data_IF_711706286870
#
_entry.id   IF_711706286870
#
_cell.length_a   1.000
_cell.length_b   1.000
_cell.length_c   1.000
_cell.angle_alpha   90.00
_cell.angle_beta   90.00
_cell.angle_gamma   90.00
#
_symmetry.space_group_name_H-M   'P 1'
#
loop_
_entity.id
_entity.type
_entity.pdbx_description
1 polymer ?
#
# COMPACT_ATOMS: atom_id res chain seq x y z
N UNK A 1 -8.24 21.34 11.94
CA UNK A 1 -6.76 20.82 11.49
C UNK A 1 -6.47 21.77 10.44
N UNK A 2 -5.38 21.00 10.36
CA UNK A 2 -4.22 21.78 9.11
C UNK A 2 -4.08 20.97 7.65
N UNK A 3 -4.34 21.89 7.08
CA UNK A 3 -3.94 21.63 5.61
C UNK A 3 -2.80 21.55 5.39
N UNK A 4 -1.86 20.46 4.61
CA UNK A 4 -0.23 20.01 4.78
C UNK A 4 -0.26 20.27 3.58
N UNK A 5 0.26 21.28 2.60
CA UNK A 5 0.54 21.26 1.46
C UNK A 5 1.95 21.17 1.32
N UNK A 6 1.99 20.18 0.22
CA UNK A 6 3.69 19.52 -0.33
C UNK A 6 3.28 19.62 -1.94
N UNK A 7 4.42 20.22 -1.71
CA UNK A 7 4.99 20.31 -3.47
C UNK A 7 5.01 18.82 -3.83
N UNK A 8 4.47 18.79 -5.21
CA UNK A 8 5.77 17.53 -5.85
C UNK A 8 6.76 17.51 -6.24
N UNK A 9 7.77 18.20 -5.79
CA UNK A 9 9.47 17.60 -5.85
C UNK A 9 9.44 17.77 -4.04
N UNK A 10 8.83 17.84 -3.60
CA UNK A 10 8.58 17.31 -1.68
C UNK A 10 8.47 16.33 -1.73
N UNK A 11 7.22 15.70 -2.29
CA UNK A 11 6.77 14.27 -2.49
C UNK A 11 7.76 13.62 -3.03
N UNK A 12 8.27 13.81 -4.46
CA UNK A 12 9.05 12.66 -5.14
C UNK A 12 10.64 12.67 -3.83
N UNK A 13 10.92 13.55 -3.50
CA UNK A 13 12.18 13.59 -1.99
C UNK A 13 11.66 12.09 -1.51
N UNK A 14 10.71 12.29 -0.97
CA UNK A 14 10.07 11.48 0.37
C UNK A 14 10.22 10.30 -0.37
N UNK A 15 9.26 9.89 -1.13
CA UNK A 15 9.57 8.56 -1.92
C UNK A 15 10.98 7.96 -2.32
N UNK A 16 11.54 9.00 -2.72
CA UNK A 16 13.14 8.81 -2.97
C UNK A 16 13.73 8.01 -1.75
N UNK A 17 13.93 9.07 -0.96
CA UNK A 17 13.86 8.89 0.90
C UNK A 17 13.61 7.64 1.15
N UNK A 18 12.30 7.38 1.16
CA UNK A 18 11.64 6.34 1.19
C UNK A 18 12.06 4.71 0.63
N UNK A 19 12.40 4.99 -0.86
CA UNK A 19 13.38 3.57 -1.50
C UNK A 19 14.76 3.20 -1.28
N UNK A 20 15.14 4.69 -1.17
CA UNK A 20 16.80 4.25 -0.12
C UNK A 20 16.79 3.52 1.07
N UNK A 21 15.80 3.98 2.03
CA UNK A 21 15.51 3.02 3.24
C UNK A 21 15.04 1.63 3.05
N UNK A 22 14.02 1.85 2.01
CA UNK A 22 14.07 -0.25 1.54
C UNK A 22 15.07 -0.61 1.46
N UNK A 23 16.07 -0.12 0.10
CA UNK A 23 17.21 -0.43 -0.51
C UNK A 23 18.58 -1.09 0.74
N UNK A 24 18.44 -0.09 1.63
CA UNK A 24 19.62 -0.38 2.65
C UNK A 24 19.21 -0.83 3.77
N UNK A 25 17.76 -1.54 4.29
CA UNK A 25 17.41 -2.54 4.70
C UNK A 25 17.60 -3.69 4.56
N UNK A 26 18.29 -3.66 3.14
CA UNK A 26 18.41 -5.03 2.48
C UNK A 26 16.66 -5.49 1.98
N UNK A 27 15.99 -5.08 2.25
CA UNK A 27 14.44 -5.87 1.74
C UNK A 27 14.64 -6.17 1.22
N UNK A 28 14.43 -7.99 0.52
CA UNK A 28 14.02 -8.74 -0.78
C UNK A 28 12.73 -8.24 -1.30
N UNK A 29 12.36 -8.66 -2.25
CA UNK A 29 10.86 -8.80 -2.80
C UNK A 29 11.28 -8.75 -4.36
N UNK A 30 10.27 -9.31 -4.84
CA UNK A 30 10.24 -9.57 -6.13
C UNK A 30 8.98 -9.04 -6.99
N UNK A 31 8.18 -8.56 -5.69
CA UNK A 31 6.42 -7.95 -6.63
C UNK A 31 6.67 -6.83 -5.48
N UNK A 32 5.99 -5.92 -6.40
CA UNK A 32 5.55 -4.79 -5.86
C UNK A 32 3.68 -4.56 -5.58
N UNK A 33 3.41 -4.41 -4.36
CA UNK A 33 1.83 -4.23 -4.46
C UNK A 33 1.21 -3.02 -4.21
N UNK A 34 1.12 -1.81 -4.87
CA UNK A 34 0.60 -0.48 -4.29
C UNK A 34 -0.83 -0.60 -4.08
N UNK A 35 -0.97 -0.20 -3.17
CA UNK A 35 -2.98 0.49 -2.95
C UNK A 35 -3.14 1.64 -3.31
N UNK A 36 -4.08 1.46 -4.48
CA UNK A 36 -4.45 2.53 -5.11
C UNK A 36 -5.67 3.27 -4.23
N UNK A 37 -5.69 4.71 -4.10
CA UNK A 37 -4.97 5.38 -5.12
C UNK A 37 -3.72 6.03 -4.96
N UNK A 38 -3.97 6.24 -3.46
CA UNK A 38 -2.50 7.24 -2.93
C UNK A 38 -0.97 6.60 -3.10
N UNK A 39 -1.13 4.98 -3.31
CA UNK A 39 0.07 4.47 -3.15
C UNK A 39 0.63 4.53 -4.62
N UNK A 40 -0.46 4.55 -6.00
CA UNK A 40 -0.15 4.42 -7.07
C UNK A 40 0.91 5.50 -7.57
N UNK A 41 1.58 6.65 -7.58
CA UNK A 41 2.68 6.87 -7.57
C UNK A 41 4.02 6.33 -6.83
N UNK A 42 3.88 6.14 -5.88
CA UNK A 42 5.25 5.07 -5.08
C UNK A 42 5.37 4.12 -5.57
N UNK A 43 4.01 3.09 -5.73
CA UNK A 43 4.38 1.76 -6.35
C UNK A 43 5.14 1.92 -7.56
N UNK A 44 4.20 3.00 -9.01
CA UNK A 44 5.12 3.15 -10.18
C UNK A 44 6.96 3.47 -9.96
N UNK A 45 7.00 4.53 -8.77
CA UNK A 45 8.50 4.88 -9.08
C UNK A 45 9.27 3.52 -8.79
N UNK A 46 8.81 2.92 -7.63
CA UNK A 46 9.44 1.81 -7.02
C UNK A 46 9.47 0.79 -7.82
N UNK A 47 8.07 0.56 -8.54
CA UNK A 47 8.56 -0.88 -9.98
C UNK A 47 9.98 -0.47 -10.83
N UNK A 48 9.87 1.20 -11.07
CA UNK A 48 10.81 1.41 -12.01
C UNK A 48 12.31 1.50 -11.58
N UNK A 49 12.32 2.22 -10.39
CA UNK A 49 14.16 1.84 -9.59
C UNK A 49 14.19 0.65 -9.35
N UNK A 50 13.31 -0.12 -8.32
CA UNK A 50 14.12 -1.50 -8.42
C UNK A 50 13.75 -2.60 -9.62
N UNK A 51 13.21 -1.79 -10.38
CA UNK A 51 12.87 -3.53 -11.38
C UNK A 51 12.01 -4.51 -11.28
N UNK A 52 11.20 -4.27 -10.85
CA UNK A 52 10.43 -5.33 -10.31
C UNK A 52 8.88 -5.13 -10.60
N UNK A 53 7.84 -6.25 -10.83
CA UNK A 53 6.99 -5.58 -11.42
C UNK A 53 5.94 -5.30 -9.96
N UNK A 54 5.16 -4.70 -10.99
CA UNK A 54 4.27 -3.47 -10.22
C UNK A 54 2.40 -4.64 -10.69
N UNK A 55 2.24 -4.97 -8.98
CA UNK A 55 0.40 -5.32 -9.51
C UNK A 55 0.00 -4.16 -8.49
N UNK A 56 -1.69 -3.30 -8.63
CA UNK A 56 -2.48 -2.82 -8.14
C UNK A 56 -3.57 -3.24 -7.51
N UNK A 57 -3.93 -3.13 -6.21
CA UNK A 57 -4.83 -3.23 -5.33
C UNK A 57 -5.50 -1.70 -5.06
N UNK A 58 -7.14 -2.13 -5.67
CA UNK A 58 -7.78 -1.04 -5.19
C UNK A 58 -8.63 -1.21 -4.32
N UNK A 59 -8.67 -0.16 -2.85
CA UNK A 59 -8.92 -0.13 -1.67
C UNK A 59 -9.97 1.22 -1.18
N UNK A 60 -10.95 0.96 -0.80
CA UNK A 60 -11.73 1.87 -0.72
C UNK A 60 -12.41 1.87 0.25
N UNK A 61 -12.09 2.82 1.34
CA UNK A 61 -12.55 2.90 2.66
C UNK A 61 -14.20 3.86 2.63
N UNK A 62 -14.77 3.08 3.07
CA UNK A 62 -16.37 2.82 3.22
C UNK A 62 -16.70 3.55 4.46
N UNK A 63 -16.91 5.20 4.64
CA UNK A 63 -17.24 5.50 5.64
C UNK A 63 -19.07 6.28 5.30
N UNK A 64 -19.48 5.15 5.85
CA UNK A 64 -21.39 5.32 5.66
C UNK A 64 -21.94 6.55 6.06
N UNK A 65 -22.66 7.02 5.35
CA UNK A 65 -23.61 8.14 5.97
C UNK A 65 -23.67 7.82 7.93
N UNK A 66 -23.85 8.78 8.25
CA UNK A 66 -24.15 9.63 9.40
C UNK A 66 -25.27 8.78 9.81
N UNK A 67 -26.10 7.81 9.46
CA UNK A 67 -27.63 7.63 9.49
C UNK A 67 -27.04 6.26 10.04
N UNK A 68 -25.40 5.51 9.42
CA UNK A 68 -25.28 4.04 9.67
C UNK A 68 -24.49 4.17 10.64
N UNK A 69 -24.35 3.69 11.58
CA UNK A 69 -23.62 3.57 12.53
C UNK A 69 -22.77 2.75 12.53
N UNK A 70 -23.01 1.39 11.55
CA UNK A 70 -21.94 0.25 11.74
C UNK A 70 -20.80 0.25 10.60
N UNK A 71 -21.15 1.58 9.33
CA UNK A 71 -20.22 1.92 8.74
C UNK A 71 -19.28 2.75 9.41
N UNK A 72 -19.27 3.27 10.82
CA UNK A 72 -18.03 4.01 11.03
C UNK A 72 -17.10 2.83 11.63
N UNK A 73 -17.36 2.07 11.57
CA UNK A 73 -16.13 0.81 12.03
C UNK A 73 -15.12 1.09 10.77
N UNK A 74 -15.43 2.02 9.64
CA UNK A 74 -14.42 1.66 8.81
C UNK A 74 -14.17 0.80 8.22
N UNK A 75 -15.68 0.12 7.24
CA UNK A 75 -15.17 -0.91 6.56
C UNK A 75 -14.57 -0.68 4.84
N UNK A 76 -13.82 -1.51 4.67
CA UNK A 76 -13.44 -1.57 3.39
C UNK A 76 -13.62 -2.39 2.04
N UNK A 77 -13.82 -1.38 1.01
CA UNK A 77 -14.03 -2.24 -0.11
C UNK A 77 -12.56 -2.78 -1.50
N UNK A 78 -12.59 -3.96 -1.50
CA UNK A 78 -11.28 -4.13 -2.30
C UNK A 78 -12.57 -4.77 -3.84
N UNK A 79 -10.91 -4.14 -4.38
CA UNK A 79 -10.79 -4.55 -6.28
C UNK A 79 -11.06 -6.38 -5.95
N UNK A 80 -11.89 -6.56 -7.07
CA UNK A 80 -11.89 -8.52 -6.96
C UNK A 80 -10.59 -8.97 -7.35
N UNK A 81 -10.00 -8.52 -7.72
CA UNK A 81 -8.69 -9.04 -7.85
C UNK A 81 -7.58 -7.75 -8.14
N UNK A 82 -6.42 -8.24 -8.55
CA UNK A 82 -4.90 -7.26 -8.31
C UNK A 82 -5.10 -7.34 -9.55
N UNK A 83 -4.54 -5.52 -10.39
CA UNK A 83 -4.48 -5.25 -11.55
C UNK A 83 -2.85 -5.66 -11.96
N UNK A 84 -2.53 -6.36 -12.68
CA UNK A 84 -1.19 -7.20 -13.21
C UNK A 84 -0.99 -7.72 -14.12
N UNK A 85 0.42 -7.67 -14.41
CA UNK A 85 0.29 -8.22 -15.92
C UNK A 85 1.36 -9.30 -15.93
N UNK A 86 2.11 -9.94 -15.14
CA UNK A 86 2.10 -11.09 -15.10
C UNK A 86 1.25 -12.07 -14.21
N UNK A 87 1.71 -13.31 -14.82
CA UNK A 87 0.35 -14.22 -14.46
C UNK A 87 0.50 -15.19 -13.02
N UNK A 88 1.57 -15.20 -12.56
CA UNK A 88 1.44 -15.58 -10.79
C UNK A 88 1.96 -14.42 -10.42
N UNK A 89 1.44 -14.06 -8.92
CA UNK A 89 1.98 -12.99 -7.87
C UNK A 89 3.46 -13.56 -7.69
N UNK A 90 4.46 -12.58 -7.31
CA UNK A 90 5.50 -13.04 -6.90
C UNK A 90 5.65 -13.69 -5.28
N UNK A 91 6.33 -13.79 -4.59
CA UNK A 91 6.55 -15.16 -3.56
C UNK A 91 7.02 -14.00 -2.25
N UNK A 92 7.70 -12.69 -3.18
CA UNK A 92 8.29 -11.64 -1.53
C UNK A 92 7.55 -10.37 -2.39
N UNK A 93 6.62 -9.63 -0.93
CA UNK A 93 5.99 -9.08 -1.72
C UNK A 93 6.00 -7.09 -0.81
N UNK A 94 6.49 -6.51 -1.17
CA UNK A 94 6.85 -5.17 -1.03
C UNK A 94 5.17 -4.24 -1.46
N UNK A 95 4.25 -4.32 -0.12
CA UNK A 95 3.11 -3.65 -0.19
C UNK A 95 3.71 -1.75 0.62
N UNK A 96 2.75 -1.23 -1.05
CA UNK A 96 3.49 0.17 -0.50
C UNK A 96 2.32 1.21 -0.92
N UNK A 97 2.10 2.46 0.08
CA UNK A 97 1.13 2.95 0.13
C UNK A 97 1.43 4.79 0.70
N UNK A 98 0.71 5.61 0.11
CA UNK A 98 1.37 6.62 0.68
C UNK A 98 1.22 6.89 1.93
N UNK A 99 0.09 7.08 2.58
CA UNK A 99 -0.16 7.33 3.96
C UNK A 99 -0.73 6.02 4.85
N UNK A 100 -0.36 5.86 5.93
CA UNK A 100 -1.04 4.88 7.13
C UNK A 100 -1.20 5.15 8.07
N UNK A 101 -2.86 5.56 7.82
CA UNK A 101 -3.63 6.24 8.98
C UNK A 101 -4.12 4.85 9.67
N UNK A 102 -3.68 5.17 11.12
CA UNK A 102 -3.70 4.36 12.13
C UNK A 102 -3.18 2.46 11.82
N UNK A 103 -3.11 2.66 10.27
CA UNK A 103 -2.62 0.95 9.77
C UNK A 103 -3.53 0.03 8.70
N UNK A 104 -5.07 0.67 9.32
CA UNK A 104 -5.89 -0.39 9.07
C UNK A 104 -6.51 -0.85 7.69
N UNK A 105 -5.70 0.53 7.06
CA UNK A 105 -5.78 -0.38 5.49
C UNK A 105 -5.05 -1.18 5.05
N UNK A 106 -3.71 -0.99 5.53
CA UNK A 106 -2.58 -2.18 5.22
C UNK A 106 -2.95 -3.54 6.15
N UNK A 107 -3.34 -3.38 7.24
CA UNK A 107 -3.46 -4.67 8.01
C UNK A 107 -4.53 -5.73 7.06
N UNK A 108 -5.71 -4.74 6.65
CA UNK A 108 -6.95 -5.44 5.76
C UNK A 108 -6.17 -5.70 4.85
N UNK A 109 -5.39 -5.03 4.34
CA UNK A 109 -4.94 -5.67 2.93
C UNK A 109 -3.90 -6.58 3.03
N UNK A 110 -3.22 -6.28 4.03
CA UNK A 110 -2.50 -8.07 3.99
C UNK A 110 -3.35 -9.06 4.19
N UNK A 111 -4.28 -9.25 5.42
CA UNK A 111 -5.29 -9.98 5.08
C UNK A 111 -6.30 -10.51 4.03
N UNK A 112 -6.38 -10.25 2.96
CA UNK A 112 -7.21 -9.50 1.65
C UNK A 112 -5.98 -10.48 0.92
N UNK A 113 -4.87 -10.51 0.64
CA UNK A 113 -3.95 -11.02 -0.03
C UNK A 113 -3.84 -12.30 0.39
N UNK A 114 -3.63 -12.69 1.64
CA UNK A 114 -3.19 -13.83 2.36
C UNK A 114 -4.58 -14.35 2.13
N UNK A 115 -6.17 -14.29 2.48
CA UNK A 115 -6.83 -15.23 1.95
C UNK A 115 -7.24 -15.37 0.35
N UNK A 116 -7.07 -14.31 -0.56
CA UNK A 116 -7.44 -14.58 -1.55
C UNK A 116 -6.09 -15.52 -2.71
N UNK A 117 -5.28 -14.88 -2.13
CA UNK A 117 -3.98 -15.74 -2.85
C UNK A 117 -2.69 -16.91 -2.09
N UNK A 118 -3.40 -16.88 -0.67
CA UNK A 118 -2.93 -18.28 0.13
C UNK A 118 -2.06 -17.60 1.09
N UNK A 119 -2.26 -18.49 2.54
CA UNK A 119 -1.59 -17.93 3.45
C UNK A 119 -0.13 -18.27 3.07
N UNK A 120 0.27 -18.95 2.64
CA UNK A 120 1.49 -18.74 1.98
C UNK A 120 2.48 -17.42 1.90
N UNK A 121 1.71 -16.33 1.67
CA UNK A 121 2.14 -15.01 1.52
C UNK A 121 2.45 -14.86 3.43
N UNK A 122 1.92 -15.24 4.32
CA UNK A 122 2.05 -15.06 5.68
C UNK A 122 3.48 -14.49 6.02
N UNK A 123 3.99 -13.53 6.50
CA UNK A 123 5.53 -13.70 6.65
C UNK A 123 6.39 -12.86 5.69
N UNK A 124 5.97 -12.55 4.36
CA UNK A 124 6.09 -12.82 3.13
C UNK A 124 6.21 -11.37 2.42
N UNK A 125 5.18 -11.02 3.14
CA UNK A 125 5.06 -9.40 2.78
C UNK A 125 5.09 -8.31 3.79
N UNK A 126 6.27 -7.00 3.34
CA UNK A 126 6.62 -6.28 3.74
C UNK A 126 6.04 -5.36 3.10
N UNK A 127 5.47 -4.15 4.63
CA UNK A 127 5.11 -3.05 3.57
C UNK A 127 5.64 -1.79 3.89
N UNK A 128 5.46 -0.52 3.42
CA UNK A 128 6.49 0.61 3.13
C UNK A 128 5.84 1.64 2.88
N UNK A 129 5.97 2.51 3.83
CA UNK A 129 4.18 4.00 3.77
C UNK A 129 5.56 5.48 3.64
N UNK A 130 4.05 6.25 2.82
CA UNK A 130 5.12 7.29 2.67
C UNK A 130 5.12 8.19 3.90
N UNK A 131 3.89 7.94 4.07
CA UNK A 131 4.01 8.96 5.57
C UNK A 131 3.19 8.02 6.79
N UNK A 132 3.39 8.18 7.96
CA UNK A 132 2.53 8.07 9.10
C UNK A 132 1.85 8.52 9.64
N UNK A 133 0.12 8.98 9.72
CA UNK A 133 -0.59 9.70 10.67
C UNK A 133 -0.23 9.15 12.17
N UNK A 134 0.18 9.98 12.84
CA UNK A 134 -0.15 9.88 14.49
C UNK A 134 -1.39 9.67 14.97
N UNK A 135 -1.71 8.05 15.27
CA UNK A 135 -3.64 8.46 16.04
C UNK A 135 -2.89 8.69 17.81
N UNK A 136 -3.45 9.95 17.66
CA UNK A 136 -3.28 10.73 19.02
C UNK A 136 -4.51 10.10 19.46
#
# INVERSE_FOLDING_TARGET
MKDIFISWEEYHKKIEQLAKKVYLDNCKFNQIICIAKGGLRVGDIFSRLFNVPLAILSVESYHGNSDDIKDQQGQFTFSRDLAKTTPNLGSHILLVDDLADSGKTLTKSVKWLELFYGFYLEERIKTAVLWHKSTS
#
